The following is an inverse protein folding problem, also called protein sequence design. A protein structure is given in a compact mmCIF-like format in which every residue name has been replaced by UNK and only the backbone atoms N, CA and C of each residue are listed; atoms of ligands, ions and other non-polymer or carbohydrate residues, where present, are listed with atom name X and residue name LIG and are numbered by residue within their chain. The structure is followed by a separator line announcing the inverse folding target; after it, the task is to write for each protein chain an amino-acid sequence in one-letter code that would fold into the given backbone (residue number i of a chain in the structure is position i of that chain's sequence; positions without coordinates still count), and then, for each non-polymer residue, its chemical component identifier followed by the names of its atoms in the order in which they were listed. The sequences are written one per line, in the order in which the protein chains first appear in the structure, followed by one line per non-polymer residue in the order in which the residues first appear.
data_IF_731945236436
#
_entry.id   IF_731945236436
#
_cell.length_a   1.000
_cell.length_b   1.000
_cell.length_c   1.000
_cell.angle_alpha   90.00
_cell.angle_beta   90.00
_cell.angle_gamma   90.00
#
_symmetry.space_group_name_H-M   'P 1'
#
loop_
_entity.id
_entity.type
_entity.pdbx_description
1 polymer ?
#
# COMPACT_ATOMS: atom_id res chain seq x y z
N UNK A 1 -18.74 -18.66 -25.44
CA UNK A 1 -19.13 -18.46 -23.77
C UNK A 1 -18.58 -19.36 -23.02
N UNK A 2 -17.11 -19.00 -22.85
CA UNK A 2 -16.32 -19.79 -22.17
C UNK A 2 -15.63 -18.64 -21.16
N UNK A 3 -16.53 -18.94 -20.00
CA UNK A 3 -16.17 -18.59 -18.38
C UNK A 3 -14.18 -19.47 -17.94
N UNK A 4 -13.65 -18.56 -18.34
CA UNK A 4 -11.56 -19.04 -17.67
C UNK A 4 -11.84 -18.45 -16.41
N UNK A 5 -12.32 -19.18 -15.79
CA UNK A 5 -11.91 -19.56 -13.61
C UNK A 5 -10.83 -19.33 -13.68
N UNK A 6 -9.74 -18.71 -13.00
CA UNK A 6 -8.64 -19.40 -12.91
C UNK A 6 -8.28 -20.04 -11.37
N UNK A 7 -9.02 -21.41 -11.66
CA UNK A 7 -9.14 -22.32 -10.69
C UNK A 7 -8.18 -22.96 -10.88
N UNK A 8 -7.43 -23.80 -11.59
CA UNK A 8 -6.24 -24.78 -11.78
C UNK A 8 -4.64 -24.43 -11.96
N UNK A 9 -4.63 -23.63 -10.95
CA UNK A 9 -3.36 -23.79 -10.96
C UNK A 9 -2.51 -25.49 -10.73
N UNK A 10 -1.65 -25.72 -11.88
CA UNK A 10 -1.62 -26.64 -12.91
C UNK A 10 -0.51 -27.26 -11.09
N UNK A 11 -1.07 -27.52 -10.05
CA UNK A 11 -0.47 -28.37 -8.73
C UNK A 11 0.46 -29.70 -9.38
N UNK A 12 0.20 -30.06 -10.58
CA UNK A 12 1.26 -31.10 -11.18
C UNK A 12 2.34 -30.74 -11.73
N UNK A 13 2.69 -29.61 -11.95
CA UNK A 13 3.73 -29.00 -12.95
C UNK A 13 4.99 -29.06 -11.73
N UNK A 14 6.04 -29.85 -11.55
CA UNK A 14 7.22 -29.82 -11.08
C UNK A 14 8.36 -29.30 -11.38
N UNK A 15 8.91 -28.04 -10.60
CA UNK A 15 10.21 -27.42 -11.09
C UNK A 15 11.34 -28.19 -10.40
N UNK A 16 12.30 -28.22 -10.78
CA UNK A 16 13.71 -28.59 -10.65
C UNK A 16 14.53 -27.17 -10.22
N UNK A 17 15.32 -27.19 -8.75
CA UNK A 17 16.12 -26.43 -8.69
C UNK A 17 17.55 -26.70 -7.63
N UNK A 18 18.92 -26.94 -8.66
CA UNK A 18 19.81 -27.87 -7.60
C UNK A 18 19.56 -28.87 -7.31
N UNK A 19 18.50 -29.74 -8.37
CA UNK A 19 18.36 -31.43 -7.64
C UNK A 19 16.93 -31.30 -6.76
N UNK A 20 16.47 -30.39 -6.54
CA UNK A 20 15.31 -30.63 -5.67
C UNK A 20 14.38 -30.09 -6.44
N UNK A 21 13.33 -31.17 -6.16
CA UNK A 21 11.31 -30.76 -6.84
C UNK A 21 11.18 -29.92 -5.38
N UNK A 22 10.92 -28.83 -6.80
CA UNK A 22 9.61 -27.46 -6.66
C UNK A 22 8.69 -27.57 -6.65
N UNK A 23 7.27 -27.52 -5.55
CA UNK A 23 5.78 -27.94 -6.04
C UNK A 23 5.30 -26.44 -5.74
N UNK A 24 4.49 -26.15 -6.99
CA UNK A 24 3.53 -24.96 -6.80
C UNK A 24 2.65 -24.98 -5.28
N UNK A 25 2.53 -23.99 -4.52
CA UNK A 25 1.95 -23.48 -3.32
C UNK A 25 1.40 -22.43 -3.56
N UNK A 26 -0.13 -23.04 -2.87
CA UNK A 26 -0.92 -21.67 -3.13
C UNK A 26 -0.95 -20.31 -2.61
N UNK A 27 -0.04 -20.44 -1.35
CA UNK A 27 0.36 -19.14 -1.12
C UNK A 27 2.13 -19.34 -0.04
N UNK A 28 2.88 -18.02 -0.88
CA UNK A 28 4.52 -18.29 -0.03
C UNK A 28 4.75 -17.17 0.72
N UNK A 29 5.46 -17.24 1.89
CA UNK A 29 5.96 -16.51 3.00
C UNK A 29 7.59 -16.25 2.33
N UNK A 30 7.34 -14.80 1.90
CA UNK A 30 8.67 -13.94 1.35
C UNK A 30 8.72 -12.32 2.25
N UNK A 31 9.95 -12.67 2.60
CA UNK A 31 10.59 -11.42 3.24
C UNK A 31 9.47 -10.68 4.45
N UNK A 32 8.17 -11.88 5.05
CA UNK A 32 7.08 -11.65 6.10
C UNK A 32 6.00 -11.36 5.44
N UNK A 33 6.19 -11.06 4.28
CA UNK A 33 4.65 -11.11 2.99
C UNK A 33 4.31 -12.51 2.86
N UNK A 34 3.19 -12.89 3.12
CA UNK A 34 2.69 -13.73 2.67
C UNK A 34 1.73 -13.00 1.20
N UNK A 35 1.94 -13.87 0.23
CA UNK A 35 1.48 -14.07 -1.36
C UNK A 35 0.93 -14.89 -2.05
N UNK A 36 -0.55 -14.82 -2.38
CA UNK A 36 -1.12 -15.72 -3.55
C UNK A 36 -1.11 -15.59 -4.92
N UNK A 37 -1.37 -16.57 -5.31
CA UNK A 37 -1.22 -16.40 -7.44
C UNK A 37 -1.81 -15.11 -7.93
N UNK A 38 -3.44 -14.97 -7.36
CA UNK A 38 -3.95 -13.86 -7.60
C UNK A 38 -3.67 -12.28 -6.94
N UNK A 39 -2.33 -12.15 -6.19
CA UNK A 39 -2.10 -10.96 -5.45
C UNK A 39 -3.34 -10.67 -4.40
N UNK A 40 -4.03 -11.35 -4.52
CA UNK A 40 -5.16 -10.96 -3.33
C UNK A 40 -5.05 -10.06 -2.12
N UNK A 41 -3.53 -10.75 -1.23
CA UNK A 41 -2.81 -10.61 0.10
C UNK A 41 -4.01 -10.60 0.98
N UNK A 42 -4.71 -11.65 1.04
CA UNK A 42 -6.53 -12.24 1.78
C UNK A 42 -5.52 -12.56 3.33
N UNK A 43 -4.34 -13.44 3.06
CA UNK A 43 -3.77 -14.02 3.96
C UNK A 43 -2.78 -13.22 4.86
N UNK A 44 -2.62 -12.61 3.80
CA UNK A 44 -1.16 -11.61 4.60
C UNK A 44 -1.86 -10.22 5.36
N UNK A 45 -3.21 -9.56 5.14
CA UNK A 45 -3.93 -8.69 5.72
C UNK A 45 -4.65 -9.51 6.81
N UNK A 46 -4.86 -10.36 7.02
CA UNK A 46 -5.58 -10.99 7.91
C UNK A 46 -4.57 -11.30 9.42
N UNK A 47 -3.39 -12.02 9.03
CA UNK A 47 -2.61 -11.93 9.83
C UNK A 47 -2.01 -10.75 10.53
N UNK A 48 -1.79 -9.58 9.62
CA UNK A 48 -1.79 -8.36 10.09
C UNK A 48 -2.27 -7.82 10.87
N UNK A 49 -3.65 -7.73 10.43
CA UNK A 49 -4.70 -7.11 10.97
C UNK A 49 -4.94 -8.03 12.44
N UNK A 50 -4.52 -9.08 12.32
CA UNK A 50 -4.79 -9.73 13.53
C UNK A 50 -3.95 -9.58 15.10
N UNK A 51 -2.71 -9.18 14.66
CA UNK A 51 -1.03 -8.90 14.93
C UNK A 51 -1.38 -7.33 15.79
N UNK A 52 -1.80 -6.87 14.86
CA UNK A 52 -2.16 -4.91 15.24
C UNK A 52 -3.40 -4.95 15.76
N UNK A 53 -4.45 -5.76 16.01
CA UNK A 53 -5.31 -5.80 17.38
C UNK A 53 -4.87 -6.65 18.69
N UNK A 54 -4.46 -7.72 18.61
CA UNK A 54 -3.91 -8.38 19.50
C UNK A 54 -3.08 -7.06 20.23
N UNK A 55 -2.12 -6.20 19.17
CA UNK A 55 -0.98 -5.43 20.16
C UNK A 55 -2.07 -4.23 20.80
N UNK A 56 -3.02 -3.76 19.59
CA UNK A 56 -4.30 -2.29 20.08
C UNK A 56 -4.68 -2.94 21.74
N UNK A 57 -5.23 -4.11 21.61
CA UNK A 57 -6.11 -4.49 23.48
C UNK A 57 -5.12 -4.18 24.56
N UNK A 58 -4.09 -4.52 24.22
CA UNK A 58 -3.23 -4.56 25.02
C UNK A 58 -2.66 -3.12 25.31
N UNK A 59 -2.41 -2.22 24.59
CA UNK A 59 -2.36 -0.93 24.89
C UNK A 59 -3.92 -0.02 25.47
N UNK A 60 -4.82 -0.64 25.06
CA UNK A 60 -6.17 -0.48 25.57
C UNK A 60 -6.58 -0.73 26.93
N UNK A 61 -5.79 -1.47 27.35
CA UNK A 61 -5.82 -1.94 28.72
C UNK A 61 -5.01 -0.97 29.58
N UNK A 62 -3.82 -0.40 29.10
CA UNK A 62 -2.83 0.52 30.03
C UNK A 62 -3.08 1.57 29.45
N UNK A 63 -3.62 2.32 28.78
CA UNK A 63 -3.80 3.78 27.98
C UNK A 63 -4.38 4.71 29.54
N UNK A 64 -4.61 4.47 30.27
CA UNK A 64 -4.93 5.22 31.24
C UNK A 64 -3.75 5.52 32.40
N UNK A 65 -2.76 4.81 32.52
CA UNK A 65 -1.12 5.15 32.36
C UNK A 65 -0.27 6.03 31.37
N UNK A 66 -0.98 5.88 30.25
CA UNK A 66 0.05 6.68 29.25
C UNK A 66 -0.58 8.47 29.14
N UNK A 67 0.03 9.20 28.69
CA UNK A 67 -0.39 10.77 28.53
C UNK A 67 -0.70 10.42 26.31
N UNK A 68 -1.26 11.31 26.22
CA UNK A 68 -1.42 10.88 24.45
C UNK A 68 -0.30 11.29 23.87
N UNK A 69 0.84 11.90 24.04
CA UNK A 69 1.75 11.77 23.21
C UNK A 69 2.47 10.36 23.14
N UNK A 70 2.56 9.72 24.30
CA UNK A 70 3.70 8.84 24.74
C UNK A 70 2.38 7.92 23.88
N UNK A 71 0.97 7.48 23.61
CA UNK A 71 -0.05 6.59 23.63
C UNK A 71 0.43 6.54 21.77
N UNK A 72 0.64 7.76 21.27
CA UNK A 72 0.61 8.28 19.46
C UNK A 72 2.27 7.34 19.34
N UNK A 73 3.01 7.62 20.04
CA UNK A 73 4.32 6.97 19.99
C UNK A 73 4.33 5.46 20.12
N UNK A 74 3.57 4.60 20.86
CA UNK A 74 3.78 3.11 21.40
C UNK A 74 2.61 2.49 20.14
N UNK A 75 1.51 3.09 19.62
CA UNK A 75 1.11 3.00 18.75
C UNK A 75 1.53 3.02 17.30
N UNK A 76 2.58 3.73 16.85
CA UNK A 76 3.51 3.79 15.78
C UNK A 76 4.39 2.75 15.52
N UNK A 77 5.04 2.88 17.17
CA UNK A 77 5.88 2.17 16.77
C UNK A 77 5.23 0.36 17.16
N UNK A 78 4.24 -0.11 17.75
CA UNK A 78 3.86 -1.43 17.48
C UNK A 78 2.98 -2.31 16.69
N UNK A 79 1.96 -1.17 16.03
CA UNK A 79 0.86 -1.02 15.17
C UNK A 79 1.00 -0.87 13.70
N UNK A 80 1.54 0.84 13.81
CA UNK A 80 1.44 1.62 12.69
C UNK A 80 3.02 0.77 11.85
N UNK A 81 3.71 0.52 11.95
CA UNK A 81 4.79 -0.41 11.71
C UNK A 81 4.76 -1.67 11.30
N UNK A 82 3.93 -2.49 11.78
CA UNK A 82 3.75 -3.59 10.95
C UNK A 82 2.14 -3.30 10.26
N UNK A 83 1.57 -2.54 10.46
CA UNK A 83 0.30 -2.61 9.55
C UNK A 83 0.64 -1.98 8.14
N UNK A 84 1.66 -1.13 8.04
CA UNK A 84 2.00 -0.32 6.72
C UNK A 84 3.33 -0.83 6.38
N UNK A 85 3.83 -2.25 7.17
CA UNK A 85 5.40 -3.31 6.72
C UNK A 85 4.94 -3.62 4.86
N UNK A 86 6.21 -3.07 4.07
CA UNK A 86 6.27 -3.26 2.64
C UNK A 86 5.09 -3.13 1.91
N UNK A 87 4.14 -2.00 2.29
CA UNK A 87 2.77 -1.53 1.82
C UNK A 87 2.34 -1.39 0.54
N UNK A 88 4.09 -1.17 -0.20
CA UNK A 88 3.95 -0.63 -1.73
C UNK A 88 4.10 -2.17 -2.90
N UNK A 89 3.71 -3.44 -1.86
CA UNK A 89 3.39 -4.74 -2.32
C UNK A 89 2.47 -5.20 -2.52
N UNK A 90 1.78 -5.02 -1.37
CA UNK A 90 0.13 -5.21 -1.07
C UNK A 90 -1.04 -4.03 -0.98
N UNK A 91 -0.19 -3.15 -1.27
CA UNK A 91 -1.59 -2.00 -1.30
C UNK A 91 -2.62 -2.21 -2.43
N UNK A 92 -2.63 -2.84 -3.40
CA UNK A 92 -3.48 -3.23 -4.19
C UNK A 92 -4.28 -4.18 -4.11
N UNK A 93 -4.65 -4.71 -2.59
CA UNK A 93 -5.26 -6.25 -1.94
C UNK A 93 -7.30 -5.36 -2.26
N UNK A 94 -7.92 -6.28 -1.89
CA UNK A 94 -9.57 -5.86 -2.12
C UNK A 94 -9.65 -4.80 -1.29
N UNK A 95 -11.06 -3.92 -1.48
CA UNK A 95 -11.40 -3.16 -0.80
C UNK A 95 -12.32 -3.58 0.44
N UNK A 96 -12.12 -5.11 0.55
CA UNK A 96 -12.32 -5.56 1.72
C UNK A 96 -11.21 -5.76 2.90
N UNK A 97 -10.16 -5.76 2.38
CA UNK A 97 -9.06 -5.65 3.09
C UNK A 97 -9.01 -4.42 3.57
N UNK A 98 -9.02 -3.59 2.69
CA UNK A 98 -8.47 -2.08 2.83
C UNK A 98 -9.62 -2.07 4.17
N UNK A 99 -10.72 -1.99 4.17
CA UNK A 99 -11.85 -2.05 5.40
C UNK A 99 -11.47 -2.61 6.65
N UNK A 100 -11.18 -3.88 6.56
CA UNK A 100 -10.45 -4.52 7.70
C UNK A 100 -9.04 -3.09 8.59
N UNK A 101 -7.76 -2.95 7.78
CA UNK A 101 -7.05 -2.34 7.88
C UNK A 101 -7.51 -1.00 8.47
N UNK A 102 -8.51 -0.22 8.13
CA UNK A 102 -9.27 0.60 8.37
C UNK A 102 -10.04 0.98 9.58
N UNK A 103 -10.47 -0.19 9.88
CA UNK A 103 -11.04 -0.82 11.51
C UNK A 103 -10.03 -0.64 12.29
N UNK A 104 -8.73 -1.51 11.48
CA UNK A 104 -7.10 -1.34 12.99
C UNK A 104 -7.28 0.53 13.18
N UNK A 105 -7.31 1.02 12.33
CA UNK A 105 -6.52 2.42 12.36
C UNK A 105 -7.95 3.10 13.36
N UNK A 106 -9.05 2.81 13.34
CA UNK A 106 -10.25 3.17 13.53
C UNK A 106 -10.00 2.98 15.18
N UNK A 107 -9.63 1.65 15.32
CA UNK A 107 -9.67 1.54 16.90
C UNK A 107 -8.14 2.01 17.68
N UNK A 108 -7.28 2.16 17.12
CA UNK A 108 -6.07 2.84 17.22
C UNK A 108 -6.53 4.46 17.38
N UNK A 109 -6.95 5.33 16.53
CA UNK A 109 -8.02 6.39 17.03
C UNK A 109 -8.57 6.87 18.38
N UNK A 110 -9.33 5.90 18.38
CA UNK A 110 -10.58 5.93 19.42
C UNK A 110 -9.49 5.67 21.05
N UNK A 111 -8.14 4.72 20.70
CA UNK A 111 -7.77 5.00 22.17
C UNK A 111 -6.94 5.91 22.55
N UNK A 112 -6.30 6.76 21.39
CA UNK A 112 -5.50 7.81 21.85
C UNK A 112 -6.77 8.97 22.21
N UNK A 113 -7.97 9.18 21.40
CA UNK A 113 -8.57 10.61 21.75
C UNK A 113 -9.96 9.68 22.50
N UNK A 114 -9.84 8.65 23.57
CA UNK A 114 -10.94 7.97 24.31
C UNK A 114 -12.07 7.99 23.59
N UNK A 115 -12.45 8.49 22.58
CA UNK A 115 -13.53 8.50 22.22
C UNK A 115 -14.74 7.16 22.00
N UNK A 116 -15.60 7.18 22.51
CA UNK A 116 -16.45 6.01 21.99
C UNK A 116 -17.05 5.17 21.17
N UNK A 117 -17.14 3.72 21.10
CA UNK A 117 -17.75 2.60 19.86
C UNK A 117 -18.18 3.53 18.83
N UNK A 118 -19.20 4.02 19.39
CA UNK A 118 -20.71 4.89 18.40
C UNK A 118 -20.13 6.39 18.14
N UNK A 119 -19.03 6.77 18.82
CA UNK A 119 -18.90 8.12 18.23
C UNK A 119 -18.36 8.14 16.46
N UNK A 120 -18.78 9.46 16.01
CA UNK A 120 -18.16 8.60 14.44
C UNK A 120 -16.92 9.07 14.12
N UNK A 121 -16.23 8.20 13.07
CA UNK A 121 -14.56 8.51 12.92
C UNK A 121 -14.43 9.43 12.94
N UNK A 122 -14.68 9.91 11.44
CA UNK A 122 -14.38 11.35 10.70
C UNK A 122 -13.77 12.26 11.59
N UNK A 123 -14.43 12.76 12.28
CA UNK A 123 -14.05 13.82 13.36
C UNK A 123 -12.50 13.43 14.32
N UNK A 124 -12.67 12.24 14.91
CA UNK A 124 -11.91 11.53 15.26
C UNK A 124 -10.20 11.41 14.67
N UNK A 125 -10.10 11.41 12.96
CA UNK A 125 -9.05 10.99 12.02
C UNK A 125 -8.65 12.88 12.06
N UNK A 126 -10.12 13.29 11.57
CA UNK A 126 -9.69 14.96 11.33
C UNK A 126 -8.77 15.61 12.51
N UNK A 127 -9.16 15.18 13.76
CA UNK A 127 -8.27 15.90 14.98
C UNK A 127 -6.70 15.24 15.03
N UNK A 128 -6.72 13.83 15.10
CA UNK A 128 -5.37 13.37 14.66
C UNK A 128 -4.02 13.78 13.86
N UNK A 129 -5.05 14.40 12.74
CA UNK A 129 -4.63 15.19 11.34
C UNK A 129 -4.31 13.66 10.33
N UNK A 130 -5.10 12.50 11.09
CA UNK A 130 -4.33 11.23 9.99
C UNK A 130 -5.34 10.64 8.94
N UNK A 131 -4.45 10.40 7.70
CA UNK A 131 -4.86 9.76 5.89
C UNK A 131 -5.94 8.59 6.54
N UNK A 132 -7.03 8.10 5.96
CA UNK A 132 -7.57 7.37 6.15
C UNK A 132 -6.49 6.13 5.41
N UNK A 133 -6.39 4.55 5.86
CA UNK A 133 -5.55 3.73 5.48
C UNK A 133 -5.54 3.65 3.59
N UNK A 134 -6.24 3.63 2.76
CA UNK A 134 -6.15 3.92 1.79
C UNK A 134 -5.55 5.18 1.40
N UNK A 135 -5.80 6.19 1.55
CA UNK A 135 -5.25 7.68 1.33
C UNK A 135 -3.26 7.52 1.49
N UNK A 136 -3.40 6.65 2.87
CA UNK A 136 -1.47 6.74 3.14
C UNK A 136 -1.24 5.75 2.77
N UNK A 137 -2.18 4.75 1.80
CA UNK A 137 -1.27 3.46 1.48
C UNK A 137 -0.71 4.22 -0.40
N UNK A 138 -1.75 4.92 -0.72
CA UNK A 138 -1.41 6.21 -2.12
C UNK A 138 -0.43 7.18 -1.89
N UNK A 139 -0.11 7.61 -0.34
CA UNK A 139 0.77 8.40 -0.23
C UNK A 139 2.25 8.01 -0.04
N UNK A 140 2.11 6.62 0.49
CA UNK A 140 3.58 6.01 0.59
C UNK A 140 3.91 5.17 -1.37
N UNK A 141 3.12 5.19 -1.99
CA UNK A 141 3.52 4.23 -3.63
C UNK A 141 3.76 5.26 -4.05
N UNK A 142 3.26 6.80 -3.88
CA UNK A 142 3.70 7.97 -4.77
C UNK A 142 5.21 8.51 -4.33
N UNK A 143 5.15 8.15 -2.98
CA UNK A 143 6.68 8.62 -2.57
C UNK A 143 7.75 7.71 -2.82
N UNK A 144 7.25 6.06 -3.31
CA UNK A 144 8.62 5.14 -3.76
C UNK A 144 8.50 5.76 -5.13
N UNK A 145 7.70 5.93 -6.23
CA UNK A 145 7.40 6.61 -7.07
C UNK A 145 8.54 7.97 -7.44
N UNK A 146 7.97 8.78 -6.07
CA UNK A 146 9.13 10.13 -6.63
C UNK A 146 10.58 9.44 -6.20
N UNK A 147 10.56 8.65 -5.43
CA UNK A 147 12.57 8.13 -5.13
C UNK A 147 12.98 7.66 -6.53
N UNK A 148 12.01 6.65 -6.99
CA UNK A 148 12.63 6.06 -8.35
C UNK A 148 12.98 7.29 -9.69
N UNK A 149 12.30 8.20 -9.68
CA UNK A 149 12.41 9.07 -10.00
C UNK A 149 13.58 10.03 -10.11
N UNK A 150 13.48 10.61 -9.03
CA UNK A 150 14.66 10.94 -8.51
C UNK A 150 16.09 10.67 -7.96
N UNK A 151 16.43 9.19 -8.36
CA UNK A 151 17.98 8.51 -8.51
C UNK A 151 18.01 8.12 -6.77
N UNK A 152 16.82 8.25 -6.10
CA UNK A 152 16.81 8.17 -4.50
C UNK A 152 16.49 6.61 -4.56
N UNK A 153 16.09 5.65 -5.27
CA UNK A 153 15.75 4.46 -5.08
C UNK A 153 16.85 3.59 -6.01
N UNK A 154 16.88 2.07 -6.10
CA UNK A 154 17.88 1.14 -6.57
C UNK A 154 17.24 1.56 -7.69
N UNK A 155 18.12 1.36 -8.87
CA UNK A 155 19.00 1.54 -10.35
C UNK A 155 17.36 0.31 -10.59
N UNK A 156 17.49 -1.14 -10.30
CA UNK A 156 16.42 -1.94 -10.93
C UNK A 156 14.95 -1.20 -10.93
N UNK A 157 14.61 -0.52 -10.01
CA UNK A 157 13.00 -0.38 -9.92
C UNK A 157 12.99 0.99 -10.85
N UNK A 158 14.20 1.69 -10.41
CA UNK A 158 13.95 3.29 -11.26
C UNK A 158 13.80 3.19 -13.18
N UNK A 159 14.85 1.84 -13.54
CA UNK A 159 15.01 1.30 -14.76
C UNK A 159 13.20 1.22 -14.83
N UNK A 160 12.46 0.57 -14.60
CA UNK A 160 10.92 0.45 -15.02
C UNK A 160 10.00 1.94 -14.85
N UNK A 161 10.33 2.84 -14.52
CA UNK A 161 9.58 3.76 -14.43
C UNK A 161 9.78 4.92 -15.87
N UNK A 162 9.32 4.80 -17.16
CA UNK A 162 9.90 5.26 -18.75
C UNK A 162 8.91 6.52 -18.87
N UNK A 163 9.01 7.37 -19.31
CA UNK A 163 8.13 8.53 -19.90
C UNK A 163 7.55 8.40 -20.99
N UNK A 164 6.60 8.24 -21.96
CA UNK A 164 6.11 7.95 -23.32
C UNK A 164 7.04 8.41 -24.22
N UNK A 165 7.12 9.78 -23.91
CA UNK A 165 8.46 10.31 -24.63
C UNK A 165 9.52 9.28 -24.86
N UNK A 166 10.22 8.63 -24.22
CA UNK A 166 11.18 7.27 -24.47
C UNK A 166 10.89 6.10 -25.20
N UNK A 167 9.84 5.62 -25.14
CA UNK A 167 9.27 4.59 -25.58
C UNK A 167 8.82 4.84 -27.28
N UNK A 168 7.96 5.82 -27.68
CA UNK A 168 7.62 6.58 -28.85
C UNK A 168 8.31 7.90 -29.48
N UNK A 169 8.66 8.10 -29.98
CA UNK A 169 8.86 9.62 -31.34
C UNK A 169 8.01 10.69 -31.62
N UNK A 170 6.59 9.88 -30.58
CA UNK A 170 5.32 10.54 -31.29
C UNK A 170 4.93 11.95 -30.52
N UNK A 171 4.83 13.15 -31.11
CA UNK A 171 4.84 14.28 -30.56
C UNK A 171 3.05 14.07 -29.92
N UNK A 172 2.75 13.76 -28.55
CA UNK A 172 1.07 13.89 -28.07
C UNK A 172 1.29 14.23 -27.02
N UNK A 173 -0.08 14.82 -26.38
CA UNK A 173 -0.41 15.97 -25.78
C UNK A 173 0.25 15.08 -24.20
N UNK A 174 0.30 13.88 -24.02
CA UNK A 174 0.58 12.53 -22.75
C UNK A 174 2.12 12.48 -23.16
N UNK A 175 3.15 12.70 -23.48
CA UNK A 175 4.56 12.32 -24.22
C UNK A 175 5.14 12.44 -22.69
N UNK A 176 4.85 13.29 -21.76
CA UNK A 176 5.08 13.39 -20.09
C UNK A 176 4.89 12.64 -19.12
N UNK A 177 3.71 11.86 -19.63
CA UNK A 177 3.52 10.76 -18.64
C UNK A 177 3.84 9.94 -18.66
N UNK A 178 3.92 8.84 -18.03
CA UNK A 178 4.16 7.85 -17.63
C UNK A 178 3.66 6.69 -18.56
N UNK A 179 4.82 5.44 -18.81
CA UNK A 179 4.16 4.34 -20.00
C UNK A 179 3.25 3.65 -18.88
N UNK A 180 2.21 3.49 -19.01
CA UNK A 180 1.34 2.67 -18.21
C UNK A 180 1.21 0.54 -19.10
N UNK A 181 2.01 -0.19 -18.28
CA UNK A 181 1.81 -1.63 -18.75
C UNK A 181 0.91 -2.30 -19.48
N UNK A 182 0.88 -2.87 -20.55
CA UNK A 182 -0.41 -3.13 -21.10
C UNK A 182 -0.82 -4.61 -20.17
N UNK A 183 -0.84 -4.80 -18.92
CA UNK A 183 -1.06 -5.76 -18.36
C UNK A 183 -3.04 -6.33 -19.00
N UNK A 184 -3.02 -7.68 -19.42
CA UNK A 184 -4.62 -8.16 -19.86
C UNK A 184 -5.08 -8.57 -18.61
N UNK A 185 -4.64 -9.21 -17.25
CA UNK A 185 -4.58 -10.11 -16.26
C UNK A 185 -5.14 -9.14 -15.19
N UNK A 186 -6.08 -9.64 -13.99
CA UNK A 186 -6.27 -8.76 -13.05
C UNK A 186 -5.23 -8.72 -11.71
N UNK A 187 -4.48 -10.01 -11.94
CA UNK A 187 -3.08 -10.12 -11.59
C UNK A 187 -1.84 -9.05 -11.94
N UNK A 188 -2.02 -8.72 -13.11
CA UNK A 188 -0.89 -8.00 -13.87
C UNK A 188 -1.42 -6.75 -13.05
N UNK A 189 -2.53 -5.94 -13.08
CA UNK A 189 -3.13 -4.66 -12.91
C UNK A 189 -2.68 -4.72 -11.18
N UNK A 190 -2.96 -5.95 -10.47
CA UNK A 190 -2.65 -5.90 -8.86
C UNK A 190 -0.99 -4.94 -8.92
N UNK A 191 0.04 -5.27 -9.70
CA UNK A 191 1.21 -5.17 -9.36
C UNK A 191 1.48 -3.94 -9.24
N UNK A 192 3.00 -3.47 -8.38
CA UNK A 192 3.15 -2.29 -8.24
C UNK A 192 3.48 -1.26 -9.07
N UNK A 193 4.30 -1.59 -10.02
CA UNK A 193 3.99 -1.18 -10.97
C UNK A 193 2.84 -0.37 -11.42
N UNK A 194 1.90 -1.04 -12.13
CA UNK A 194 0.74 -0.84 -13.00
C UNK A 194 0.40 0.48 -12.07
N UNK A 195 -0.10 -0.16 -10.83
CA UNK A 195 -0.70 0.71 -10.06
C UNK A 195 0.12 2.23 -9.65
N UNK A 196 1.12 2.23 -9.70
CA UNK A 196 2.10 3.19 -9.17
C UNK A 196 2.40 4.37 -9.91
N UNK A 197 2.35 3.96 -11.90
CA UNK A 197 2.28 4.88 -12.65
C UNK A 197 0.66 5.00 -12.51
N UNK A 198 0.04 4.31 -12.79
CA UNK A 198 -1.65 4.72 -12.72
C UNK A 198 -1.89 5.96 -11.48
N UNK A 199 -1.17 5.88 -10.24
CA UNK A 199 -1.60 7.28 -9.40
C UNK A 199 -0.60 8.20 -9.92
N UNK A 200 0.05 7.88 -10.47
CA UNK A 200 1.68 8.96 -10.49
C UNK A 200 0.63 9.76 -11.62
N UNK A 201 0.25 9.16 -12.72
CA UNK A 201 -0.37 9.80 -13.73
C UNK A 201 -1.51 10.89 -13.79
N UNK A 202 -2.31 10.52 -12.15
CA UNK A 202 -3.36 11.16 -11.94
C UNK A 202 -2.83 12.19 -10.92
N UNK A 203 -1.97 12.30 -10.51
CA UNK A 203 -1.08 13.76 -9.95
C UNK A 203 -1.23 14.79 -10.35
N UNK A 204 -1.41 15.76 -9.43
CA UNK A 204 -1.32 17.60 -10.45
C UNK A 204 0.03 17.49 -11.18
N UNK A 205 0.09 18.13 -11.91
CA UNK A 205 1.36 18.66 -12.46
C UNK A 205 2.93 19.16 -11.52
N UNK A 206 1.90 20.47 -10.71
CA UNK A 206 2.34 21.04 -9.51
C UNK A 206 3.51 19.96 -8.21
N UNK A 207 2.78 18.67 -8.47
CA UNK A 207 3.05 17.97 -7.52
C UNK A 207 3.93 16.97 -8.31
N UNK A 208 3.89 16.47 -9.64
CA UNK A 208 4.71 15.83 -10.26
C UNK A 208 6.45 16.45 -10.77
N UNK A 209 6.42 17.61 -10.73
CA UNK A 209 7.14 18.67 -11.12
C UNK A 209 8.50 19.01 -9.82
N UNK A 210 7.78 18.83 -8.76
CA UNK A 210 8.87 19.16 -7.86
C UNK A 210 10.40 17.90 -7.99
N UNK A 211 11.21 18.55 -7.10
CA UNK A 211 12.36 18.37 -6.97
C UNK A 211 12.60 17.58 -5.50
N UNK A 212 12.32 18.52 -4.48
CA UNK A 212 12.86 18.57 -3.17
C UNK A 212 11.68 17.31 -2.55
N UNK A 213 12.38 16.28 -1.84
CA UNK A 213 11.22 14.97 -1.27
C UNK A 213 10.70 15.57 -0.22
N UNK A 214 11.45 16.52 0.64
CA UNK A 214 10.57 16.99 1.52
C UNK A 214 9.34 17.70 1.52
N UNK A 215 9.27 18.66 0.41
CA UNK A 215 8.50 19.49 -0.50
C UNK A 215 7.22 18.59 -1.01
N UNK A 216 8.15 17.65 -1.71
CA UNK A 216 6.84 16.53 -2.41
C UNK A 216 6.01 16.04 -1.40
N UNK A 217 6.67 15.50 0.09
CA UNK A 217 6.00 14.70 1.43
C UNK A 217 4.55 15.51 1.26
N UNK A 218 5.25 17.41 1.90
CA UNK A 218 3.78 18.29 2.45
C UNK A 218 3.09 18.16 1.57
N UNK A 219 2.84 18.56 0.40
CA UNK A 219 2.25 18.87 -0.55
C UNK A 219 1.41 17.72 -0.68
N UNK A 220 2.03 16.26 -1.06
CA UNK A 220 1.12 15.23 -1.87
C UNK A 220 0.55 14.79 -0.35
N UNK A 221 0.79 15.03 1.09
CA UNK A 221 0.02 14.95 2.03
C UNK A 221 -1.00 15.74 1.79
N UNK A 222 -1.09 17.14 1.82
CA UNK A 222 -2.03 18.42 1.94
C UNK A 222 -3.02 18.06 0.62
N UNK A 223 -2.67 17.75 -0.36
CA UNK A 223 -3.59 17.38 -1.50
C UNK A 223 -4.34 16.18 -0.85
N UNK A 224 -4.42 14.70 -0.50
CA UNK A 224 -4.30 13.62 -0.33
C UNK A 224 -5.64 14.29 1.24
N UNK A 225 -5.26 15.06 1.66
CA UNK A 225 -6.30 15.73 2.76
C UNK A 225 -7.74 16.44 2.63
N UNK A 226 -7.48 17.03 1.16
CA UNK A 226 -8.16 17.71 0.48
C UNK A 226 -9.28 16.90 -0.13
N UNK A 227 -9.16 15.41 -0.50
CA UNK A 227 -9.74 14.61 -1.55
C UNK A 227 -10.24 13.49 -0.24
N UNK A 228 -10.17 13.13 0.87
CA UNK A 228 -10.58 12.68 2.01
C UNK A 228 -11.67 13.83 3.19
#
# INVERSE_FOLDING_TARGET
MLQNTPTDLDLHVTYTLLGKELRPVVSARDLGVYMDATLSFDEHITSVTFSCLSSLRQINRIKHLLDRNTLVNVINALVFSKLYYCSSVWSSTTKKNIKKLQNVQNFAARIITRSRKFDGITPVLKELKWLSVESMLIYRDCILVFKCLRGLAPDYLAKKFKKRSEIHNKDTRNKNKMDIPGYRTAAGQRTFYYRAVSLWNNLRISLTELTNLALFKKELMRHLKREC
#
